data_IF_276836052932
#
_entry.id   IF_276836052932
#
_cell.length_a   1.000
_cell.length_b   1.000
_cell.length_c   1.000
_cell.angle_alpha   90.00
_cell.angle_beta   90.00
_cell.angle_gamma   90.00
#
_symmetry.space_group_name_H-M   'P 1'
#
loop_
_entity.id
_entity.type
_entity.pdbx_description
1 polymer ?
#
# COMPACT_ATOMS: atom_id res chain seq x y z
N UNK A 1 36.07 -29.59 -2.41
CA UNK A 1 35.73 -28.23 -3.75
C UNK A 1 34.45 -27.54 -3.40
N UNK A 2 34.57 -26.50 -3.10
CA UNK A 2 33.37 -25.30 -2.27
C UNK A 2 33.91 -24.51 -3.61
N UNK A 3 33.48 -23.97 -4.69
CA UNK A 3 33.75 -22.99 -5.64
C UNK A 3 32.11 -22.93 -6.36
N UNK A 4 31.39 -22.85 -5.49
CA UNK A 4 30.55 -21.23 -5.70
C UNK A 4 30.48 -20.14 -4.71
N UNK A 5 31.25 -19.01 -5.05
CA UNK A 5 31.27 -18.25 -4.11
C UNK A 5 31.25 -16.65 -4.84
N UNK A 6 30.04 -16.11 -4.51
CA UNK A 6 29.61 -14.66 -5.29
C UNK A 6 29.69 -13.86 -4.28
N UNK A 7 29.57 -12.62 -4.42
CA UNK A 7 29.83 -11.18 -3.33
C UNK A 7 28.42 -10.48 -3.34
N UNK A 8 27.96 -10.03 -2.24
CA UNK A 8 26.62 -10.17 -2.15
C UNK A 8 26.75 -9.14 -1.07
N UNK A 9 25.81 -8.33 -0.95
CA UNK A 9 25.96 -7.12 0.13
C UNK A 9 24.27 -7.50 0.95
N UNK A 10 24.74 -7.28 2.16
CA UNK A 10 23.81 -7.39 3.50
C UNK A 10 23.51 -6.09 4.22
N UNK A 11 22.56 -5.87 4.31
CA UNK A 11 21.84 -4.73 5.41
C UNK A 11 20.48 -4.98 6.30
N UNK A 12 20.76 -4.56 7.20
CA UNK A 12 19.09 -4.42 7.93
C UNK A 12 18.04 -3.34 7.99
N UNK A 13 19.03 -1.62 7.84
CA UNK A 13 18.43 -0.79 7.27
C UNK A 13 18.86 0.26 6.44
N UNK A 14 18.95 1.23 4.96
CA UNK A 14 19.75 2.11 4.34
C UNK A 14 20.24 2.92 5.12
N UNK A 15 21.37 2.55 6.14
CA UNK A 15 22.00 3.50 6.91
C UNK A 15 23.30 3.40 5.97
N UNK A 16 24.02 4.28 5.34
CA UNK A 16 25.37 4.18 4.91
C UNK A 16 26.38 2.88 5.30
N UNK A 17 26.69 3.45 6.76
CA UNK A 17 27.72 2.84 7.53
C UNK A 17 27.36 1.52 7.96
N UNK A 18 26.41 0.80 7.32
CA UNK A 18 25.83 -0.45 8.06
C UNK A 18 25.45 -1.05 7.34
N UNK A 19 26.30 -0.82 6.24
CA UNK A 19 25.72 -2.38 4.62
C UNK A 19 26.86 -2.55 4.25
N UNK A 20 27.35 -4.32 4.39
CA UNK A 20 28.17 -4.40 3.95
C UNK A 20 28.63 -5.53 2.98
N UNK A 21 29.66 -5.57 2.05
CA UNK A 21 29.78 -6.40 1.35
C UNK A 21 30.60 -7.55 1.50
N UNK A 22 30.33 -9.13 1.52
CA UNK A 22 30.32 -9.98 1.91
C UNK A 22 30.27 -11.06 0.97
N UNK A 23 30.97 -12.29 1.15
CA UNK A 23 31.12 -13.38 0.29
C UNK A 23 30.59 -14.44 0.56
N UNK A 24 29.82 -14.63 -0.23
CA UNK A 24 28.12 -15.62 -0.22
C UNK A 24 28.92 -17.10 -0.60
N UNK A 25 29.41 -17.90 0.57
CA UNK A 25 30.02 -19.52 0.36
C UNK A 25 29.08 -20.62 0.39
N UNK A 26 28.52 -21.33 -0.55
CA UNK A 26 27.87 -22.73 -0.52
C UNK A 26 28.91 -23.81 0.72
N UNK A 27 28.13 -23.99 1.47
CA UNK A 27 28.61 -25.06 2.34
C UNK A 27 27.97 -26.22 2.26
N UNK A 28 28.46 -27.23 1.94
CA UNK A 28 27.73 -28.86 1.91
C UNK A 28 27.22 -29.04 3.04
N UNK A 29 27.47 -29.12 4.43
CA UNK A 29 27.33 -29.74 5.73
C UNK A 29 26.17 -28.71 6.17
N UNK A 30 25.94 -27.37 5.88
CA UNK A 30 24.88 -26.51 6.24
C UNK A 30 23.57 -27.09 5.43
N UNK A 31 23.27 -26.94 4.29
CA UNK A 31 21.99 -27.75 3.60
C UNK A 31 21.52 -28.96 3.51
N UNK A 32 22.86 -29.88 3.93
CA UNK A 32 22.88 -31.45 4.12
C UNK A 32 22.25 -31.64 5.39
N UNK A 33 21.88 -30.71 6.33
CA UNK A 33 21.75 -30.48 8.07
C UNK A 33 20.30 -29.88 8.12
N UNK A 34 19.74 -29.32 6.81
CA UNK A 34 18.24 -29.11 6.85
C UNK A 34 18.10 -27.55 7.17
N UNK A 35 19.64 -26.36 6.73
CA UNK A 35 19.09 -24.82 6.56
C UNK A 35 18.76 -25.19 5.40
N UNK A 36 17.69 -24.42 5.54
CA UNK A 36 16.45 -24.17 4.39
C UNK A 36 15.89 -22.82 4.40
N UNK A 37 15.63 -21.69 3.74
CA UNK A 37 15.26 -20.45 3.95
C UNK A 37 15.74 -19.77 4.29
N UNK A 38 17.16 -19.82 5.02
CA UNK A 38 17.77 -18.96 5.90
C UNK A 38 19.21 -18.33 5.46
N UNK A 39 19.76 -17.49 6.33
CA UNK A 39 21.18 -16.95 6.11
C UNK A 39 22.20 -17.40 7.46
N UNK A 40 22.94 -18.04 7.16
CA UNK A 40 23.87 -18.27 8.42
C UNK A 40 25.66 -17.51 7.92
N UNK A 41 25.57 -16.68 9.15
CA UNK A 41 26.96 -15.81 9.29
C UNK A 41 27.63 -16.70 10.56
N UNK A 42 29.06 -16.52 9.72
CA UNK A 42 30.08 -16.88 10.46
C UNK A 42 29.81 -16.04 12.00
N UNK A 43 30.34 -17.21 12.99
CA UNK A 43 30.84 -16.70 14.72
C UNK A 43 32.06 -16.15 14.54
N UNK A 44 32.64 -16.38 13.87
CA UNK A 44 34.43 -15.66 14.30
C UNK A 44 34.49 -14.42 13.55
N UNK A 45 35.53 -13.64 14.39
CA UNK A 45 35.96 -12.50 14.24
C UNK A 45 35.89 -11.64 15.26
N UNK A 46 36.10 -10.28 15.65
CA UNK A 46 35.63 -9.46 16.88
C UNK A 46 34.58 -8.84 16.95
N UNK A 47 33.46 -8.87 15.98
CA UNK A 47 32.33 -8.88 15.73
C UNK A 47 31.48 -9.61 15.03
N UNK A 48 30.19 -9.98 15.62
CA UNK A 48 29.38 -10.05 14.48
C UNK A 48 28.60 -9.95 13.36
N UNK A 49 28.29 -10.71 12.42
CA UNK A 49 27.89 -9.52 11.22
C UNK A 49 26.54 -8.78 11.52
N UNK A 50 25.65 -9.33 11.90
CA UNK A 50 24.38 -8.91 12.59
C UNK A 50 24.55 -7.73 13.06
N UNK A 51 25.75 -7.64 14.02
CA UNK A 51 25.68 -6.52 14.61
C UNK A 51 26.37 -4.89 13.92
N UNK A 52 27.17 -5.40 12.71
CA UNK A 52 27.44 -4.56 12.08
C UNK A 52 26.71 -4.19 10.75
N UNK A 53 24.91 -4.50 10.61
CA UNK A 53 23.73 -4.64 9.86
C UNK A 53 23.07 -3.95 11.27
N UNK A 54 23.39 -2.73 11.59
CA UNK A 54 22.67 -1.89 12.56
C UNK A 54 21.92 -2.05 13.93
N UNK A 55 23.16 -2.49 14.14
CA UNK A 55 23.11 -2.93 16.20
C UNK A 55 22.31 -4.40 15.92
N UNK A 56 21.75 -5.33 14.70
CA UNK A 56 20.89 -5.98 14.38
C UNK A 56 21.79 -7.40 15.59
N UNK A 57 20.70 -8.81 15.83
CA UNK A 57 21.15 -9.96 16.14
C UNK A 57 20.59 -11.48 15.51
N UNK A 58 20.40 -12.11 16.30
CA UNK A 58 19.95 -13.24 15.70
C UNK A 58 18.53 -13.97 16.33
N UNK A 59 17.56 -12.65 17.33
CA UNK A 59 16.27 -13.35 17.87
C UNK A 59 15.21 -13.10 16.63
N UNK A 60 15.71 -12.72 15.43
CA UNK A 60 14.15 -12.95 14.23
C UNK A 60 14.55 -12.18 13.52
N UNK A 61 16.14 -11.22 13.35
CA UNK A 61 16.07 -10.73 12.35
C UNK A 61 16.76 -10.99 11.25
N UNK A 62 15.86 -10.20 10.21
CA UNK A 62 15.74 -10.27 8.26
C UNK A 62 16.88 -9.60 7.85
N UNK A 63 17.55 -9.86 6.77
CA UNK A 63 18.46 -9.18 6.16
C UNK A 63 18.37 -8.85 5.19
N UNK A 64 18.46 -7.93 4.19
CA UNK A 64 18.09 -7.65 2.81
C UNK A 64 19.17 -7.96 1.89
N UNK A 65 19.28 -9.19 1.37
CA UNK A 65 20.49 -9.28 0.60
C UNK A 65 20.76 -9.07 -0.79
N UNK A 66 21.52 -8.54 -1.97
CA UNK A 66 21.14 -8.05 -3.37
C UNK A 66 22.40 -9.01 -3.30
N UNK A 67 22.86 -10.05 -4.38
CA UNK A 67 23.74 -10.51 -5.17
C UNK A 67 23.58 -10.19 -6.91
N UNK A 68 23.05 -9.25 -7.03
CA UNK A 68 22.89 -8.40 -8.64
C UNK A 68 24.67 -7.46 -8.98
N UNK A 69 25.12 -8.34 -9.56
CA UNK A 69 26.76 -7.69 -9.86
C UNK A 69 26.87 -6.21 -10.76
N UNK A 70 26.07 -5.55 -11.00
CA UNK A 70 25.53 -4.29 -11.72
C UNK A 70 25.90 -3.48 -10.11
N UNK A 71 25.39 -4.32 -9.31
CA UNK A 71 25.44 -3.43 -7.45
C UNK A 71 26.61 -3.88 -6.88
N UNK A 72 26.87 -5.14 -6.89
CA UNK A 72 27.78 -5.68 -5.64
C UNK A 72 29.03 -4.99 -6.12
N UNK A 73 29.47 -5.40 -7.57
CA UNK A 73 30.89 -4.91 -7.56
C UNK A 73 31.03 -4.16 -7.59
N UNK A 74 30.84 -2.26 -7.92
CA UNK A 74 31.35 -1.47 -7.64
C UNK A 74 31.08 -1.02 -6.31
N UNK A 75 30.34 -1.69 -5.54
CA UNK A 75 30.12 -1.41 -4.08
C UNK A 75 31.52 -1.47 -3.22
N UNK A 76 32.00 -0.39 -2.08
CA UNK A 76 33.12 -0.92 -1.05
C UNK A 76 32.85 -0.75 0.22
N UNK A 77 32.99 -1.36 1.17
CA UNK A 77 32.56 -1.27 2.24
C UNK A 77 33.30 0.17 2.94
N UNK A 78 32.88 0.56 3.90
CA UNK A 78 32.91 1.67 4.86
C UNK A 78 34.29 1.31 5.99
N UNK A 79 34.51 2.21 6.17
CA UNK A 79 35.55 2.11 7.85
C UNK A 79 34.64 1.30 8.76
N UNK A 80 35.11 0.38 9.85
CA UNK A 80 34.05 0.23 10.77
C UNK A 80 34.11 0.89 12.01
N UNK A 81 35.15 1.78 12.18
CA UNK A 81 35.07 2.89 12.91
C UNK A 81 33.86 3.93 12.75
N UNK A 82 33.26 3.75 11.58
CA UNK A 82 31.94 4.55 11.29
C UNK A 82 30.82 3.94 11.31
N UNK A 83 30.94 2.81 12.35
CA UNK A 83 29.61 2.04 12.70
C UNK A 83 29.30 1.89 14.01
N UNK A 84 29.93 2.70 15.04
CA UNK A 84 29.40 3.08 16.18
C UNK A 84 29.57 4.85 16.26
N UNK A 85 28.71 5.20 17.29
CA UNK A 85 29.05 6.66 17.29
C UNK A 85 29.92 7.20 18.63
N UNK A 86 30.63 8.49 18.51
CA UNK A 86 31.56 8.71 19.62
C UNK A 86 31.21 7.96 21.17
N UNK A 87 32.26 8.04 22.22
CA UNK A 87 32.59 7.44 22.91
C UNK A 87 31.30 8.31 24.25
N UNK A 88 31.14 9.22 24.22
CA UNK A 88 30.39 9.92 24.50
C UNK A 88 28.54 10.53 24.03
N UNK A 89 28.56 9.85 23.13
CA UNK A 89 27.21 9.99 22.31
C UNK A 89 25.91 9.84 23.06
N UNK A 90 25.98 8.65 23.93
CA UNK A 90 25.06 8.43 24.45
C UNK A 90 24.50 9.01 25.56
N UNK A 91 25.77 9.83 26.16
CA UNK A 91 25.65 10.48 27.52
C UNK A 91 25.61 12.48 27.30
N UNK A 92 25.99 12.41 26.32
CA UNK A 92 25.49 13.66 25.10
C UNK A 92 24.11 13.79 24.79
N UNK A 93 23.13 13.43 24.64
CA UNK A 93 22.19 12.72 23.33
C UNK A 93 20.61 12.49 24.04
N UNK A 94 21.48 11.33 25.41
CA UNK A 94 20.08 10.99 25.99
C UNK A 94 20.28 10.69 27.14
N UNK A 95 19.01 10.41 28.37
CA UNK A 95 19.45 10.14 29.72
C UNK A 95 18.46 8.75 29.48
N UNK A 96 18.94 8.08 30.33
CA UNK A 96 18.14 6.60 31.36
C UNK A 96 17.32 6.91 32.26
N UNK A 97 15.86 6.86 32.02
CA UNK A 97 14.90 6.40 33.06
C UNK A 97 15.73 5.39 33.41
N UNK A 98 16.21 5.81 35.14
CA UNK A 98 16.44 5.10 35.74
C UNK A 98 15.99 4.48 36.78
N UNK A 99 14.58 4.23 36.39
CA UNK A 99 13.37 3.90 36.88
C UNK A 99 13.27 2.11 37.24
N UNK A 100 14.15 1.54 38.41
CA UNK A 100 13.95 0.10 38.63
C UNK A 100 13.06 -0.49 38.97
N UNK A 101 11.94 -1.69 38.37
CA UNK A 101 11.21 -2.23 39.27
C UNK A 101 11.21 -2.42 40.78
N UNK A 102 12.83 -2.71 41.41
CA UNK A 102 13.30 -2.92 42.97
C UNK A 102 13.09 -1.61 44.03
N UNK A 103 12.85 -0.13 42.90
CA UNK A 103 13.11 1.36 42.89
C UNK A 103 11.46 1.33 43.42
N UNK A 104 10.65 1.46 42.24
CA UNK A 104 9.25 1.47 42.30
C UNK A 104 8.75 0.70 43.79
N UNK A 105 9.10 -0.78 43.93
CA UNK A 105 8.58 -1.45 45.05
C UNK A 105 9.11 -1.03 46.40
N UNK A 106 10.43 -0.48 46.43
CA UNK A 106 10.95 -0.01 47.71
C UNK A 106 10.23 1.25 48.00
N UNK A 107 9.57 2.44 47.08
CA UNK A 107 9.19 3.83 47.79
C UNK A 107 7.71 3.30 47.40
N UNK A 108 6.96 2.13 46.89
CA UNK A 108 5.46 1.97 47.59
C UNK A 108 5.67 1.27 48.79
N UNK A 109 6.52 0.49 49.42
CA UNK A 109 6.52 -0.27 50.40
C UNK A 109 6.54 0.81 51.80
N UNK A 110 8.12 1.93 51.27
CA UNK A 110 8.12 3.11 51.93
C UNK A 110 7.27 3.99 52.36
N UNK A 111 6.21 4.10 50.84
CA UNK A 111 5.17 5.08 51.17
C UNK A 111 3.35 5.06 51.30
N UNK A 112 3.84 3.66 51.60
CA UNK A 112 2.29 2.86 51.92
C UNK A 112 1.52 3.22 50.75
N UNK A 113 2.02 3.45 49.27
CA UNK A 113 1.23 4.06 48.13
C UNK A 113 0.88 2.68 47.55
N UNK A 114 -0.20 2.38 46.62
CA UNK A 114 -0.42 1.44 46.11
C UNK A 114 0.47 1.36 44.42
N UNK A 115 0.67 0.04 44.85
CA UNK A 115 2.31 -0.04 44.26
C UNK A 115 1.62 -0.28 42.46
N UNK A 116 0.41 -0.57 42.29
CA UNK A 116 -0.15 -1.01 41.06
C UNK A 116 -0.14 0.40 40.33
N UNK A 117 -0.39 1.32 40.72
CA UNK A 117 -0.10 2.98 39.85
C UNK A 117 0.65 3.64 39.58
N UNK A 118 1.85 3.19 40.63
CA UNK A 118 3.16 3.41 40.35
C UNK A 118 3.62 2.00 39.14
N UNK A 119 3.46 0.72 38.65
CA UNK A 119 3.72 0.30 37.40
C UNK A 119 3.07 0.60 36.76
N UNK A 120 1.92 0.67 36.75
CA UNK A 120 0.82 1.04 35.66
C UNK A 120 1.69 2.22 35.07
N UNK A 121 2.06 3.54 35.61
CA UNK A 121 2.86 4.65 35.19
C UNK A 121 4.25 3.92 34.22
N UNK A 122 4.49 3.28 34.90
CA UNK A 122 6.15 2.42 34.54
C UNK A 122 5.19 1.60 33.07
N UNK A 123 4.52 0.72 32.76
CA UNK A 123 3.84 0.55 32.08
C UNK A 123 3.28 1.26 30.65
N UNK A 124 2.84 2.66 30.92
CA UNK A 124 2.39 3.32 30.47
C UNK A 124 3.19 3.94 29.63
N UNK A 125 4.45 3.72 29.88
CA UNK A 125 5.75 5.20 29.57
C UNK A 125 6.22 4.32 28.02
N UNK A 126 5.98 3.23 28.00
CA UNK A 126 6.01 1.95 26.07
C UNK A 126 5.13 2.44 25.44
N UNK A 127 3.52 3.75 25.81
CA UNK A 127 2.71 3.66 24.68
C UNK A 127 3.26 5.40 24.83
N UNK A 128 4.47 5.82 25.16
CA UNK A 128 4.69 7.54 24.93
C UNK A 128 5.05 7.54 23.63
N UNK A 129 4.68 8.64 22.97
CA UNK A 129 5.22 8.69 21.23
C UNK A 129 6.90 8.61 21.60
N UNK A 130 7.30 7.73 20.75
CA UNK A 130 8.24 7.17 20.36
C UNK A 130 9.02 8.28 19.30
N UNK A 131 10.00 9.07 19.48
CA UNK A 131 10.73 9.95 18.73
C UNK A 131 10.99 9.51 17.48
N UNK A 132 11.19 7.69 16.67
CA UNK A 132 11.78 7.41 16.30
C UNK A 132 11.15 7.86 14.76
N UNK A 133 10.39 7.94 14.87
CA UNK A 133 9.15 8.66 12.71
C UNK A 133 9.96 10.53 12.70
N UNK A 134 10.52 10.75 13.82
CA UNK A 134 11.16 12.29 13.88
C UNK A 134 12.37 12.01 13.56
N UNK A 135 12.92 11.75 14.48
CA UNK A 135 14.71 11.37 14.42
C UNK A 135 15.08 10.80 12.75
N UNK A 136 13.93 9.60 12.04
CA UNK A 136 14.22 9.44 10.64
C UNK A 136 13.89 10.33 9.53
N UNK A 137 12.96 11.40 10.16
CA UNK A 137 12.77 12.31 9.29
C UNK A 137 13.92 13.37 9.20
N UNK A 138 14.46 13.73 10.57
CA UNK A 138 15.31 14.41 10.47
C UNK A 138 16.59 14.14 9.68
N UNK A 139 17.32 12.94 10.29
CA UNK A 139 18.47 12.43 8.90
C UNK A 139 17.85 12.16 7.65
N UNK A 140 16.91 12.29 7.49
CA UNK A 140 17.03 12.10 5.85
C UNK A 140 17.07 13.78 5.02
N UNK A 141 16.49 14.36 5.82
CA UNK A 141 16.42 15.99 5.67
C UNK A 141 17.54 16.21 5.51
N UNK A 142 18.91 16.10 6.70
CA UNK A 142 20.26 16.23 6.84
C UNK A 142 20.74 15.42 5.75
N UNK A 143 20.70 14.44 5.90
CA UNK A 143 21.06 13.46 4.48
C UNK A 143 20.86 14.35 3.12
N UNK A 144 19.99 14.33 2.50
CA UNK A 144 20.07 15.77 1.29
C UNK A 144 20.38 16.85 1.71
N UNK A 145 20.41 17.51 2.72
CA UNK A 145 20.88 19.01 2.52
C UNK A 145 23.04 18.83 2.53
N UNK A 146 23.07 17.82 3.28
CA UNK A 146 24.80 18.19 3.62
C UNK A 146 25.12 16.59 3.25
N UNK A 147 24.59 15.40 2.42
CA UNK A 147 24.90 13.75 1.99
C UNK A 147 24.94 13.39 3.16
N UNK A 148 25.74 12.16 2.70
CA UNK A 148 25.84 10.93 3.93
C UNK A 148 27.45 11.22 4.38
N UNK A 149 28.09 11.85 3.88
CA UNK A 149 29.39 12.05 5.11
C UNK A 149 29.15 13.05 5.99
N UNK A 150 28.43 13.88 6.20
CA UNK A 150 28.28 14.94 7.06
C UNK A 150 28.31 14.43 8.66
N UNK A 151 29.60 14.85 9.22
CA UNK A 151 28.92 14.59 10.75
C UNK A 151 28.02 14.88 11.18
N UNK A 152 27.00 15.98 11.30
CA UNK A 152 25.52 16.09 11.06
C UNK A 152 24.38 14.59 10.94
N UNK A 153 24.49 14.59 9.71
CA UNK A 153 23.95 13.34 8.86
C UNK A 153 24.32 11.83 9.65
N UNK A 154 25.78 11.74 9.78
CA UNK A 154 26.17 10.74 10.91
C UNK A 154 25.53 10.49 12.10
N UNK A 155 25.55 11.81 13.15
CA UNK A 155 25.28 11.98 14.00
C UNK A 155 23.88 11.83 14.32
N UNK A 156 22.52 12.24 13.33
CA UNK A 156 21.64 11.64 13.53
C UNK A 156 21.16 10.01 13.21
N UNK A 157 22.09 9.42 12.08
CA UNK A 157 21.63 8.18 12.05
C UNK A 157 21.86 7.69 13.51
N UNK A 158 23.03 8.13 13.77
CA UNK A 158 22.94 7.32 15.36
C UNK A 158 21.69 7.53 16.04
N UNK A 159 21.32 8.94 15.98
CA UNK A 159 19.87 9.04 17.02
C UNK A 159 19.02 8.36 16.56
N UNK A 160 18.73 7.99 15.03
CA UNK A 160 17.45 7.43 14.68
C UNK A 160 17.50 5.71 15.39
N UNK A 161 18.61 5.26 15.06
CA UNK A 161 19.12 4.27 15.63
C UNK A 161 19.16 3.50 17.24
N UNK A 162 19.31 4.19 17.70
CA UNK A 162 19.53 4.87 19.58
C UNK A 162 17.83 4.68 19.90
N UNK A 163 17.04 5.63 19.24
CA UNK A 163 15.79 5.63 19.16
C UNK A 163 14.60 4.35 18.95
N UNK A 164 15.31 3.38 17.81
CA UNK A 164 14.96 1.99 18.16
C UNK A 164 15.04 1.17 19.24
N UNK A 165 16.40 1.35 19.48
CA UNK A 165 16.13 0.69 20.96
C UNK A 165 15.84 1.52 22.36
N UNK A 166 15.09 2.65 22.35
CA UNK A 166 15.45 3.57 23.47
C UNK A 166 14.09 2.99 24.45
N UNK A 167 13.08 2.00 23.87
CA UNK A 167 11.88 1.60 23.67
C UNK A 167 12.45 0.49 25.19
N UNK A 168 13.27 -0.39 24.79
CA UNK A 168 13.73 -1.64 25.34
C UNK A 168 15.62 -0.97 26.37
N UNK A 169 16.23 -0.10 26.18
CA UNK A 169 16.85 0.25 27.12
C UNK A 169 16.38 1.43 27.95
N UNK A 170 15.52 2.13 28.10
CA UNK A 170 15.04 3.03 28.82
C UNK A 170 15.34 4.71 28.56
N UNK A 171 16.03 4.61 27.35
CA UNK A 171 17.08 6.12 26.05
C UNK A 171 15.84 6.90 26.61
N UNK A 172 16.04 8.49 27.03
CA UNK A 172 15.21 8.93 26.41
C UNK A 172 15.82 10.44 26.01
N UNK A 173 15.73 10.53 24.73
CA UNK A 173 16.74 12.18 24.02
C UNK A 173 16.12 13.09 25.09
N UNK A 174 17.31 14.06 25.60
CA UNK A 174 17.35 15.09 25.92
C UNK A 174 16.59 15.75 25.38
N UNK A 175 15.26 16.60 26.49
CA UNK A 175 14.59 17.96 25.56
C UNK A 175 15.54 18.95 24.74
N UNK A 176 16.84 19.27 25.67
CA UNK A 176 17.78 20.30 24.98
C UNK A 176 17.87 19.85 23.49
N UNK A 177 18.43 18.43 23.23
CA UNK A 177 18.67 18.00 21.91
C UNK A 177 18.01 18.17 20.99
N UNK A 178 16.81 17.37 21.06
CA UNK A 178 15.30 17.40 20.42
C UNK A 178 14.69 18.88 20.11
N UNK A 179 14.78 19.29 21.05
CA UNK A 179 14.45 20.91 21.08
C UNK A 179 15.27 21.54 19.43
N UNK A 180 16.62 21.27 19.75
CA UNK A 180 17.76 22.00 18.92
C UNK A 180 17.56 20.89 17.43
N UNK A 181 17.26 19.91 17.82
CA UNK A 181 17.30 18.99 16.19
C UNK A 181 15.87 19.53 15.50
N UNK A 182 14.97 19.63 16.17
CA UNK A 182 13.89 19.45 15.82
C UNK A 182 13.50 21.32 15.13
N UNK A 183 14.15 22.65 15.86
CA UNK A 183 14.50 23.73 15.19
C UNK A 183 15.53 23.78 13.47
N UNK A 184 16.29 22.71 13.47
CA UNK A 184 17.23 22.77 12.37
C UNK A 184 16.50 22.10 11.60
N UNK A 185 15.52 20.47 11.91
CA UNK A 185 15.16 19.45 10.73
C UNK A 185 14.02 19.29 10.80
N UNK A 186 13.00 19.93 11.86
CA UNK A 186 11.43 20.04 11.66
C UNK A 186 11.02 20.91 10.14
N UNK A 187 11.55 20.29 8.83
CA UNK A 187 11.24 20.91 7.97
C UNK A 187 10.22 20.05 6.66
N UNK A 188 10.03 20.66 5.84
CA UNK A 188 9.06 20.29 4.42
C UNK A 188 10.55 18.94 4.03
N UNK A 189 9.82 17.28 3.55
CA UNK A 189 10.66 16.68 3.03
C UNK A 189 10.80 16.98 2.19
N UNK A 190 11.66 16.47 1.42
CA UNK A 190 12.25 16.90 -0.22
C UNK A 190 11.06 15.84 -1.55
N UNK A 191 11.41 16.66 -2.34
CA UNK A 191 10.11 16.09 -3.44
C UNK A 191 10.13 14.46 -3.79
N UNK A 192 11.53 13.65 -3.35
CA UNK A 192 11.85 12.56 -3.87
C UNK A 192 11.60 11.54 -2.76
N UNK A 193 11.11 12.11 -1.02
CA UNK A 193 10.71 11.77 -0.60
C UNK A 193 9.09 11.72 0.09
N UNK A 194 8.48 11.91 -0.45
CA UNK A 194 6.76 12.23 -0.42
C UNK A 194 6.11 11.96 1.09
N UNK A 195 6.04 12.62 2.03
CA UNK A 195 5.22 11.93 3.02
C UNK A 195 3.92 11.83 2.67
N UNK A 196 3.51 10.18 3.01
CA UNK A 196 1.87 10.24 2.78
C UNK A 196 1.10 11.23 3.60
N UNK A 197 1.02 11.82 4.74
CA UNK A 197 0.76 12.89 5.19
C UNK A 197 0.52 14.33 4.20
N UNK A 198 1.23 13.95 3.68
CA UNK A 198 1.14 15.84 2.66
C UNK A 198 -0.30 15.80 1.86
N UNK A 199 -0.63 14.31 1.15
CA UNK A 199 -1.74 14.31 0.73
C UNK A 199 -3.44 14.63 1.15
N UNK A 200 -3.23 14.91 2.78
CA UNK A 200 -4.45 14.69 3.73
C UNK A 200 -4.61 16.46 4.01
N UNK A 201 -3.90 17.51 3.49
CA UNK A 201 -3.76 18.84 3.83
C UNK A 201 -3.83 19.20 5.53
N UNK A 202 -3.48 18.36 6.59
CA UNK A 202 -3.84 18.52 7.93
C UNK A 202 -2.75 18.92 8.75
N UNK A 203 -1.50 19.27 8.09
CA UNK A 203 -0.13 19.90 9.28
C UNK A 203 0.07 20.86 8.64
N UNK A 204 0.21 21.59 9.99
CA UNK A 204 0.26 23.21 9.68
C UNK A 204 1.85 23.69 8.95
N UNK A 205 1.98 24.61 8.35
CA UNK A 205 2.81 24.53 7.20
C UNK A 205 4.61 24.79 7.49
N UNK A 206 4.68 23.68 7.54
CA UNK A 206 6.50 23.70 8.03
C UNK A 206 7.34 24.74 7.15
N UNK A 207 8.14 24.62 7.61
CA UNK A 207 8.97 25.71 6.64
C UNK A 207 10.03 24.86 5.71
N UNK A 208 9.95 25.56 4.85
CA UNK A 208 11.33 24.51 3.42
C UNK A 208 12.28 24.59 4.01
N UNK A 209 12.93 23.28 3.24
CA UNK A 209 14.48 22.72 3.69
C UNK A 209 14.95 23.55 2.87
N UNK A 210 16.27 23.77 3.81
CA UNK A 210 17.63 24.50 2.85
C UNK A 210 17.52 23.94 1.45
N UNK A 211 18.19 24.62 0.82
CA UNK A 211 19.14 24.04 -0.45
C UNK A 211 19.93 23.45 0.04
N UNK A 212 20.23 22.31 -0.92
CA UNK A 212 21.03 21.21 -1.29
C UNK A 212 22.74 21.96 -0.72
N UNK A 213 23.40 21.72 -0.08
CA UNK A 213 24.71 22.25 0.51
C UNK A 213 25.55 21.29 -0.86
N UNK A 214 25.30 20.40 -1.65
CA UNK A 214 26.28 19.50 -2.14
C UNK A 214 26.27 19.41 -3.35
N UNK A 215 27.29 19.47 -4.10
CA UNK A 215 27.58 19.60 -5.94
C UNK A 215 26.95 18.26 -6.61
N UNK A 216 27.16 17.04 -6.39
CA UNK A 216 26.85 16.77 -6.28
C UNK A 216 25.29 15.94 -6.63
N UNK A 217 24.77 15.53 -7.48
CA UNK A 217 23.12 15.28 -7.89
C UNK A 217 22.90 14.41 -6.89
N UNK A 218 21.52 14.46 -6.71
CA UNK A 218 20.85 13.16 -5.54
C UNK A 218 20.08 12.18 -6.08
N UNK A 219 20.57 11.12 -5.81
CA UNK A 219 20.25 9.92 -7.16
C UNK A 219 18.57 9.77 -6.58
N UNK A 220 18.16 10.12 -5.63
CA UNK A 220 16.59 10.17 -5.70
C UNK A 220 15.58 11.02 -6.25
N UNK A 221 16.54 12.44 -6.51
CA UNK A 221 15.95 13.14 -7.23
C UNK A 221 16.09 12.59 -9.13
N UNK A 222 16.99 12.24 -9.45
CA UNK A 222 17.00 11.64 -11.04
C UNK A 222 15.93 10.31 -11.03
N UNK A 223 16.43 9.31 -9.98
CA UNK A 223 15.18 8.29 -10.06
C UNK A 223 13.51 8.61 -9.66
N UNK A 224 13.43 9.94 -9.20
CA UNK A 224 11.84 10.18 -9.03
C UNK A 224 11.52 11.25 -10.27
N UNK A 225 12.39 12.03 -11.27
CA UNK A 225 11.93 11.92 -12.59
C UNK A 225 11.63 10.88 -13.77
N UNK A 226 12.49 10.50 -13.21
CA UNK A 226 12.77 9.27 -14.21
C UNK A 226 11.07 8.23 -13.98
N UNK A 227 10.91 8.19 -12.86
CA UNK A 227 9.96 7.67 -12.56
C UNK A 227 8.47 8.12 -12.76
N UNK A 228 8.21 9.20 -12.29
CA UNK A 228 7.31 10.46 -13.55
C UNK A 228 6.97 10.68 -14.88
N UNK A 229 8.73 10.82 -15.88
CA UNK A 229 8.75 10.56 -16.98
C UNK A 229 7.64 9.01 -17.10
N UNK A 230 8.51 8.27 -17.07
CA UNK A 230 7.90 7.01 -17.44
C UNK A 230 6.51 6.58 -17.22
N UNK A 231 5.90 7.40 -16.14
CA UNK A 231 4.53 6.79 -15.64
C UNK A 231 3.69 7.70 -16.56
N UNK A 232 3.88 9.59 -16.96
CA UNK A 232 3.58 9.96 -17.79
C UNK A 232 3.45 9.44 -18.78
N UNK A 233 4.52 8.66 -19.89
CA UNK A 233 4.54 8.06 -21.47
C UNK A 233 3.82 7.08 -21.15
N UNK A 234 3.53 5.97 -19.78
CA UNK A 234 2.62 4.78 -20.17
C UNK A 234 1.60 5.16 -19.63
N UNK A 235 0.70 6.06 -18.85
CA UNK A 235 -0.39 6.77 -18.43
C UNK A 235 -1.03 7.02 -20.15
N UNK A 236 -0.35 8.15 -20.96
CA UNK A 236 -0.39 8.55 -22.16
C UNK A 236 -1.10 7.24 -23.13
N UNK A 237 0.31 6.32 -23.19
CA UNK A 237 -0.15 5.35 -23.91
C UNK A 237 -1.02 4.37 -23.67
N UNK A 238 -1.49 3.83 -22.56
CA UNK A 238 -2.99 3.34 -21.83
C UNK A 238 -4.04 4.30 -22.15
N UNK A 239 -4.26 5.48 -22.05
CA UNK A 239 -5.07 6.49 -22.35
C UNK A 239 -5.50 6.37 -24.10
N UNK A 240 -4.16 6.66 -24.94
CA UNK A 240 -4.45 6.46 -26.31
C UNK A 240 -5.57 5.16 -26.69
N UNK A 241 -4.63 3.64 -26.13
CA UNK A 241 -5.14 2.58 -26.06
C UNK A 241 -6.40 2.53 -25.76
N UNK A 242 -6.88 2.79 -24.74
CA UNK A 242 -8.32 2.92 -24.53
C UNK A 242 -9.15 3.62 -25.28
N UNK A 243 -8.82 4.86 -25.83
CA UNK A 243 -9.22 6.26 -26.59
C UNK A 243 -9.45 5.02 -28.25
N UNK A 244 -8.87 4.84 -28.75
CA UNK A 244 -8.97 3.74 -29.71
C UNK A 244 -10.04 2.63 -29.45
N UNK A 245 -9.79 1.34 -28.80
CA UNK A 245 -10.25 0.47 -28.10
C UNK A 245 -11.99 1.51 -28.16
N UNK A 246 -12.55 2.35 -27.12
CA UNK A 246 -13.56 3.13 -27.32
C UNK A 246 -14.04 3.68 -28.32
N UNK A 247 -13.10 4.18 -29.56
CA UNK A 247 -13.58 5.15 -31.01
C UNK A 247 -13.98 3.13 -31.60
N UNK A 248 -13.51 2.60 -31.73
CA UNK A 248 -14.26 1.50 -32.72
C UNK A 248 -14.90 0.32 -31.42
N UNK A 249 -16.21 0.93 -30.33
CA UNK A 249 -16.73 0.23 -29.75
C UNK A 249 -17.72 0.16 -30.29
N UNK A 250 -18.45 -1.20 -30.80
CA UNK A 250 -19.63 -1.72 -31.11
C UNK A 250 -20.54 -1.98 -30.41
N UNK A 251 -21.64 -1.35 -29.71
CA UNK A 251 -22.28 -2.57 -28.62
C UNK A 251 -22.71 -4.09 -28.34
N UNK A 252 -22.07 -4.86 -27.74
CA UNK A 252 -22.24 -5.93 -27.57
C UNK A 252 -24.19 -6.62 -27.27
N UNK A 253 -24.31 -6.75 -28.68
CA UNK A 253 -25.74 -7.07 -28.68
C UNK A 253 -26.33 -8.22 -27.23
N UNK A 254 -25.39 -9.25 -27.35
CA UNK A 254 -25.78 -10.32 -26.30
C UNK A 254 -26.03 -9.24 -24.64
N UNK A 255 -25.45 -8.06 -24.66
CA UNK A 255 -25.71 -7.72 -23.54
C UNK A 255 -27.05 -6.51 -23.61
N UNK A 256 -27.17 -6.21 -24.66
CA UNK A 256 -28.34 -5.44 -24.87
C UNK A 256 -29.93 -6.33 -25.12
N UNK A 257 -29.56 -7.51 -25.28
CA UNK A 257 -30.92 -8.93 -26.07
C UNK A 257 -31.83 -8.61 -24.82
N UNK A 258 -31.71 -8.64 -23.30
CA UNK A 258 -32.73 -8.89 -22.49
C UNK A 258 -33.65 -7.26 -22.57
N UNK A 259 -33.38 -6.21 -22.69
CA UNK A 259 -33.88 -5.17 -22.61
C UNK A 259 -34.90 -5.12 -24.20
N UNK A 260 -34.02 -5.49 -25.44
CA UNK A 260 -34.80 -5.93 -26.48
C UNK A 260 -36.41 -6.86 -26.84
N UNK A 261 -35.60 -7.73 -25.56
CA UNK A 261 -36.82 -8.66 -25.51
C UNK A 261 -37.97 -8.10 -24.74
N UNK A 262 -37.80 -7.59 -23.82
CA UNK A 262 -38.71 -6.57 -23.31
C UNK A 262 -39.64 -5.66 -23.81
N UNK A 263 -38.75 -4.79 -24.64
CA UNK A 263 -39.24 -3.90 -25.72
C UNK A 263 -40.09 -4.62 -26.73
N UNK A 264 -39.92 -6.03 -27.58
CA UNK A 264 -40.79 -6.67 -28.56
C UNK A 264 -41.65 -7.15 -27.79
N UNK A 265 -42.24 -7.94 -26.24
CA UNK A 265 -43.13 -7.88 -25.45
C UNK A 265 -43.94 -7.01 -25.72
N UNK A 266 -43.50 -5.70 -25.57
CA UNK A 266 -44.68 -4.59 -25.11
C UNK A 266 -45.14 -4.42 -26.38
N UNK A 267 -44.72 -4.77 -27.46
CA UNK A 267 -45.33 -4.34 -28.92
C UNK A 267 -46.70 -5.53 -29.01
N UNK A 268 -46.46 -6.69 -28.57
CA UNK A 268 -47.36 -7.86 -28.56
C UNK A 268 -48.40 -7.10 -27.28
N UNK A 269 -48.09 -7.20 -25.91
CA UNK A 269 -48.94 -6.51 -25.04
C UNK A 269 -48.42 -5.21 -24.25
N UNK A 270 -49.18 -4.63 -24.54
CA UNK A 270 -49.61 -3.38 -24.41
C UNK A 270 -49.34 -2.57 -22.57
N UNK A 271 -49.99 -3.37 -21.94
CA UNK A 271 -50.06 -3.69 -20.36
C UNK A 271 -48.42 -3.97 -19.98
N UNK A 272 -47.65 -3.85 -20.33
CA UNK A 272 -46.35 -4.25 -19.89
C UNK A 272 -45.28 -3.12 -20.11
N UNK A 273 -45.85 -1.99 -20.87
CA UNK A 273 -45.09 -1.09 -21.02
C UNK A 273 -44.71 0.28 -19.56
N UNK A 274 -45.84 0.08 -18.40
CA UNK A 274 -45.81 0.61 -17.53
C UNK A 274 -44.77 0.51 -16.47
N UNK A 275 -45.00 -1.45 -16.00
CA UNK A 275 -43.94 -1.98 -15.63
C UNK A 275 -42.48 -1.94 -16.42
N UNK A 276 -42.20 -2.03 -17.21
CA UNK A 276 -40.80 -1.50 -17.97
C UNK A 276 -40.45 -0.19 -17.67
N UNK A 277 -41.26 0.80 -17.73
CA UNK A 277 -40.75 2.34 -17.50
C UNK A 277 -40.17 2.28 -15.78
N UNK A 278 -40.70 1.75 -14.56
CA UNK A 278 -40.62 1.84 -13.58
C UNK A 278 -38.80 0.79 -13.55
N UNK A 279 -38.83 0.15 -14.34
CA UNK A 279 -37.26 -0.40 -14.28
C UNK A 279 -36.25 0.49 -14.83
N UNK A 280 -37.20 1.30 -16.04
CA UNK A 280 -35.80 2.16 -16.68
C UNK A 280 -35.51 3.58 -15.76
N UNK A 281 -36.40 4.03 -15.31
CA UNK A 281 -37.02 5.04 -14.28
C UNK A 281 -35.76 4.76 -13.02
N UNK A 282 -35.62 3.55 -12.68
CA UNK A 282 -34.74 3.04 -11.33
C UNK A 282 -33.18 3.55 -12.16
N UNK A 283 -32.60 2.39 -12.91
CA UNK A 283 -31.95 3.09 -13.63
C UNK A 283 -31.46 4.28 -13.62
N UNK A 284 -32.42 4.88 -14.01
CA UNK A 284 -31.99 6.22 -14.40
C UNK A 284 -31.28 7.15 -13.35
N UNK A 285 -32.20 7.07 -12.21
CA UNK A 285 -32.10 7.50 -10.70
C UNK A 285 -30.92 7.68 -10.34
N UNK A 286 -30.35 6.32 -10.01
CA UNK A 286 -29.38 5.79 -9.69
C UNK A 286 -28.37 5.41 -10.53
N UNK A 287 -28.50 6.18 -11.74
CA UNK A 287 -27.03 6.34 -12.75
C UNK A 287 -26.79 7.92 -12.46
N UNK A 288 -27.75 8.56 -12.05
CA UNK A 288 -27.65 10.24 -11.40
C UNK A 288 -27.03 10.27 -9.98
N UNK A 289 -27.54 9.50 -8.98
CA UNK A 289 -27.04 9.12 -7.58
C UNK A 289 -25.52 8.38 -8.11
N UNK A 290 -25.04 7.59 -8.40
CA UNK A 290 -23.66 7.11 -8.88
C UNK A 290 -22.84 8.70 -9.78
N UNK A 291 -23.44 9.21 -10.67
CA UNK A 291 -22.25 10.73 -10.89
C UNK A 291 -21.96 11.72 -9.63
N UNK A 292 -23.17 11.74 -8.93
CA UNK A 292 -22.83 12.58 -7.76
C UNK A 292 -22.26 11.97 -7.05
N UNK A 293 -22.22 10.59 -6.48
CA UNK A 293 -21.35 10.03 -5.78
C UNK A 293 -19.96 9.93 -5.76
N UNK A 294 -19.32 9.62 -7.30
CA UNK A 294 -18.42 9.94 -7.86
C UNK A 294 -17.75 11.48 -7.46
N UNK A 295 -18.75 12.44 -7.79
CA UNK A 295 -17.97 13.57 -7.68
C UNK A 295 -18.32 14.33 -5.90
N UNK A 296 -18.33 13.34 -5.24
CA UNK A 296 -18.60 13.77 -3.92
C UNK A 296 -19.58 14.63 -3.13
N UNK A 297 -20.84 14.82 -4.26
CA UNK A 297 -22.00 15.04 -3.75
C UNK A 297 -23.53 14.52 -4.08
N UNK A 298 -24.47 14.85 -3.55
CA UNK A 298 -26.01 14.21 -3.01
C UNK A 298 -26.02 13.46 -1.81
N UNK A 299 -27.15 12.82 -1.78
CA UNK A 299 -27.41 12.15 -0.64
C UNK A 299 -26.52 11.42 0.31
N UNK A 300 -25.82 10.59 -1.09
CA UNK A 300 -24.89 9.22 -0.15
C UNK A 300 -23.47 9.99 0.26
N UNK A 301 -22.95 10.95 -0.09
CA UNK A 301 -22.01 11.91 0.53
C UNK A 301 -22.13 12.61 1.35
N UNK A 302 -23.54 12.92 1.90
CA UNK A 302 -23.97 13.83 3.16
C UNK A 302 -23.93 13.32 4.27
N UNK A 303 -24.45 11.93 4.04
CA UNK A 303 -25.02 10.84 4.94
C UNK A 303 -23.29 10.26 5.69
N UNK A 304 -22.73 10.25 4.80
CA UNK A 304 -21.25 9.39 5.19
C UNK A 304 -20.38 10.32 5.77
N UNK A 305 -20.19 11.93 5.49
CA UNK A 305 -19.86 12.83 6.34
C UNK A 305 -19.88 13.14 7.48
N UNK A 306 -21.40 12.73 7.70
CA UNK A 306 -22.03 12.76 9.13
C UNK A 306 -21.72 11.57 9.74
N UNK A 307 -21.31 10.32 9.35
CA UNK A 307 -21.11 8.83 9.80
C UNK A 307 -19.38 9.10 10.27
N UNK A 308 -18.84 9.19 9.24
CA UNK A 308 -16.99 9.29 9.45
C UNK A 308 -16.72 10.56 10.16
N UNK A 309 -17.41 11.44 10.41
CA UNK A 309 -16.93 12.24 11.85
C UNK A 309 -16.97 11.81 13.16
N UNK A 310 -17.49 10.30 13.44
CA UNK A 310 -17.71 9.48 14.60
C UNK A 310 -17.18 8.09 14.54
N UNK A 311 -16.30 7.94 13.31
CA UNK A 311 -15.36 6.90 13.44
C UNK A 311 -13.90 7.16 12.34
N UNK A 312 -12.80 7.29 12.71
CA UNK A 312 -11.73 7.27 12.60
C UNK A 312 -11.44 6.06 11.56
N UNK A 313 -12.36 5.65 10.21
CA UNK A 313 -11.68 4.75 9.65
C UNK A 313 -11.48 5.27 8.16
N UNK A 314 -9.81 5.30 8.79
CA UNK A 314 -8.87 5.44 7.16
C UNK A 314 -9.05 3.90 6.58
N UNK A 315 -9.42 3.60 5.47
CA UNK A 315 -9.03 2.61 4.65
C UNK A 315 -9.44 2.43 3.38
N UNK A 316 -10.56 3.52 3.07
CA UNK A 316 -11.06 3.02 1.13
C UNK A 316 -11.70 4.84 0.61
N UNK A 317 -11.23 5.30 0.06
CA UNK A 317 -10.84 7.01 -1.17
C UNK A 317 -12.44 7.22 -0.55
N UNK A 318 -12.66 8.36 0.20
CA UNK A 318 -14.70 8.84 0.46
C UNK A 318 -15.05 8.39 -0.97
N UNK A 319 -14.53 9.03 -2.35
CA UNK A 319 -15.27 8.59 -3.54
C UNK A 319 -15.75 6.71 -3.46
N UNK A 320 -14.95 6.03 -3.34
CA UNK A 320 -15.34 4.62 -3.16
C UNK A 320 -16.11 3.75 -2.32
N UNK A 321 -16.03 4.39 -1.50
CA UNK A 321 -17.27 4.34 -0.22
C UNK A 321 -18.40 4.90 -0.48
N UNK A 322 -18.86 6.25 -1.38
CA UNK A 322 -20.04 6.60 -1.69
C UNK A 322 -20.61 6.28 -3.10
N UNK A 323 -19.96 5.74 -3.70
CA UNK A 323 -19.77 4.82 -4.83
C UNK A 323 -20.40 3.41 -4.79
N UNK A 324 -19.82 2.37 -3.53
CA UNK A 324 -20.30 1.43 -2.57
C UNK A 324 -21.79 1.77 -2.01
N UNK A 325 -21.78 2.65 -1.21
CA UNK A 325 -23.36 3.12 -0.77
C UNK A 325 -24.59 3.02 -2.28
N UNK A 326 -24.18 3.80 -2.94
CA UNK A 326 -24.72 3.97 -3.92
C UNK A 326 -25.15 2.83 -4.78
N UNK A 327 -24.05 1.55 -4.71
CA UNK A 327 -24.61 0.08 -5.87
C UNK A 327 -25.09 -0.35 -4.78
N UNK A 328 -25.02 -0.51 -3.54
CA UNK A 328 -25.49 -1.55 -2.49
C UNK A 328 -27.07 -1.25 -2.28
N UNK A 329 -27.46 0.63 -2.29
CA UNK A 329 -28.82 0.84 -2.47
C UNK A 329 -29.59 0.63 -3.84
N UNK A 330 -28.60 0.44 -5.08
CA UNK A 330 -29.31 0.08 -6.18
C UNK A 330 -29.69 -1.24 -6.04
N UNK A 331 -29.11 -2.41 -5.31
CA UNK A 331 -29.77 -3.30 -5.19
C UNK A 331 -30.79 -3.79 -4.25
N UNK A 332 -30.85 -2.81 -3.63
CA UNK A 332 -31.61 -3.08 -2.08
C UNK A 332 -33.14 -2.34 -2.80
N UNK A 333 -33.13 -1.75 -3.58
CA UNK A 333 -34.68 -0.75 -4.34
C UNK A 333 -34.66 -1.04 -5.57
N UNK A 334 -34.08 -2.15 -6.19
CA UNK A 334 -34.69 -3.03 -7.24
C UNK A 334 -36.07 -2.66 -7.02
N UNK A 335 -36.65 -2.59 -8.20
CA UNK A 335 -38.03 -3.00 -8.27
C UNK A 335 -38.58 -4.22 -8.27
N UNK A 336 -39.76 -4.98 -6.95
CA UNK A 336 -40.09 -5.98 -6.67
C UNK A 336 -41.97 -6.08 -6.87
N UNK A 337 -41.62 -7.58 -7.04
CA UNK A 337 -44.11 -7.60 -6.89
C UNK A 337 -44.63 -6.98 -8.46
N UNK A 338 -43.59 -6.63 -9.19
CA UNK A 338 -44.32 -6.39 -10.57
C UNK A 338 -45.06 -7.70 -11.40
N UNK A 339 -46.21 -7.39 -11.60
CA UNK A 339 -47.51 -8.64 -11.99
C UNK A 339 -46.63 -9.36 -13.49
N UNK A 340 -46.03 -8.89 -14.44
CA UNK A 340 -45.75 -9.25 -15.58
C UNK A 340 -44.14 -9.67 -15.65
N UNK A 341 -43.05 -8.75 -14.89
CA UNK A 341 -42.15 -9.17 -14.89
C UNK A 341 -41.76 -9.94 -13.35
N UNK A 342 -40.89 -11.32 -13.90
CA UNK A 342 -40.35 -11.83 -12.36
C UNK A 342 -38.97 -10.97 -11.95
N UNK A 343 -38.91 -11.25 -10.91
CA UNK A 343 -37.84 -10.18 -10.33
C UNK A 343 -36.74 -10.61 -10.84
N UNK A 344 -36.52 -11.88 -11.09
CA UNK A 344 -34.86 -12.41 -11.79
C UNK A 344 -35.36 -11.38 -13.07
N UNK A 345 -36.10 -11.82 -13.65
CA UNK A 345 -36.21 -10.83 -14.92
C UNK A 345 -35.92 -9.52 -15.19
N UNK A 346 -36.19 -8.70 -13.98
CA UNK A 346 -36.15 -7.31 -13.71
C UNK A 346 -34.61 -6.91 -13.62
N UNK A 347 -34.47 -7.71 -12.97
CA UNK A 347 -32.53 -7.44 -12.42
C UNK A 347 -31.73 -7.67 -13.81
N UNK A 348 -32.20 -8.60 -15.15
CA UNK A 348 -31.80 -8.69 -16.13
C UNK A 348 -31.94 -7.67 -17.64
N UNK A 349 -32.77 -7.37 -17.21
CA UNK A 349 -33.43 -5.89 -17.87
C UNK A 349 -33.12 -5.01 -17.62
N UNK A 350 -33.13 -4.31 -15.94
CA UNK A 350 -31.86 -3.29 -15.71
C UNK A 350 -30.59 -3.44 -15.62
N UNK A 351 -30.28 -4.24 -15.65
CA UNK A 351 -28.27 -4.52 -16.17
C UNK A 351 -28.48 -4.64 -17.63
N UNK A 352 -29.16 -4.79 -18.79
CA UNK A 352 -28.80 -4.78 -19.89
C UNK A 352 -29.36 -3.53 -20.50
N UNK A 353 -30.13 -2.72 -19.64
CA UNK A 353 -30.37 -1.04 -19.59
C UNK A 353 -29.04 -0.18 -19.09
N UNK A 354 -28.60 -0.42 -18.14
CA UNK A 354 -27.53 0.42 -17.33
C UNK A 354 -26.78 -0.25 -18.25
N UNK A 355 -26.38 -0.94 -19.17
CA UNK A 355 -25.42 -1.13 -20.26
C UNK A 355 -25.70 -0.36 -21.15
N UNK A 356 -26.49 -0.42 -21.67
CA UNK A 356 -27.02 0.74 -23.12
C UNK A 356 -27.08 2.06 -22.74
N UNK A 357 -26.89 2.50 -21.35
CA UNK A 357 -27.14 3.82 -21.08
C UNK A 357 -25.49 4.07 -21.27
N UNK A 358 -24.43 3.47 -20.36
CA UNK A 358 -23.10 3.22 -20.66
C UNK A 358 -22.51 3.60 -22.13
N UNK A 359 -23.14 1.97 -22.81
CA UNK A 359 -22.83 1.88 -24.41
C UNK A 359 -22.83 3.19 -25.07
N UNK A 360 -23.86 4.47 -25.23
CA UNK A 360 -24.45 5.74 -25.87
C UNK A 360 -22.94 6.23 -25.47
N UNK A 361 -22.55 6.33 -24.12
CA UNK A 361 -21.38 7.31 -23.90
C UNK A 361 -19.98 6.96 -23.67
N UNK A 362 -19.73 5.52 -24.09
CA UNK A 362 -18.00 5.13 -24.35
C UNK A 362 -17.99 5.00 -23.04
N UNK A 363 -18.35 4.93 -21.80
CA UNK A 363 -17.73 4.98 -20.38
C UNK A 363 -18.70 3.93 -19.93
N UNK A 364 -18.04 3.03 -19.26
CA UNK A 364 -19.25 1.74 -18.45
C UNK A 364 -18.54 1.71 -17.24
N UNK A 365 -18.29 2.58 -16.62
CA UNK A 365 -18.41 2.97 -15.00
C UNK A 365 -19.90 2.44 -14.06
N UNK A 366 -21.05 2.75 -14.28
CA UNK A 366 -22.01 2.49 -13.64
C UNK A 366 -22.22 1.34 -14.06
N UNK A 367 -22.60 0.91 -15.41
CA UNK A 367 -23.47 -0.79 -15.54
C UNK A 367 -22.69 -1.99 -14.80
N UNK A 368 -21.54 -1.42 -14.89
CA UNK A 368 -20.36 -2.61 -13.83
C UNK A 368 -20.20 -2.01 -12.73
N UNK A 369 -20.16 -0.96 -12.05
CA UNK A 369 -20.98 -1.11 -10.67
C UNK A 369 -22.03 -1.76 -10.26
N UNK A 370 -23.24 -1.86 -10.63
CA UNK A 370 -24.30 -1.76 -10.30
C UNK A 370 -25.23 -3.26 -11.01
N UNK A 371 -24.32 -3.93 -12.00
CA UNK A 371 -24.87 -4.96 -12.26
C UNK A 371 -23.96 -5.95 -13.01
N UNK A 372 -22.37 -6.02 -12.52
CA UNK A 372 -21.26 -7.17 -12.75
C UNK A 372 -22.16 -8.33 -13.12
N UNK A 373 -22.50 -8.76 -11.87
CA UNK A 373 -22.94 -9.73 -11.50
C UNK A 373 -23.93 -11.05 -12.83
N UNK A 374 -24.94 -9.60 -13.26
CA UNK A 374 -26.17 -9.45 -14.17
C UNK A 374 -25.65 -9.78 -15.65
N UNK A 375 -24.65 -9.16 -15.50
CA UNK A 375 -23.79 -8.90 -16.81
C UNK A 375 -23.01 -10.01 -17.52
N UNK A 376 -22.26 -10.55 -16.35
CA UNK A 376 -21.25 -11.36 -16.87
C UNK A 376 -22.46 -12.48 -16.92
N UNK A 377 -23.57 -12.87 -16.15
CA UNK A 377 -24.52 -13.92 -16.40
C UNK A 377 -25.42 -13.85 -17.92
N UNK A 378 -25.93 -12.72 -18.65
CA UNK A 378 -26.15 -12.51 -19.62
C UNK A 378 -24.89 -13.05 -21.03
N UNK A 379 -23.59 -12.41 -20.55
CA UNK A 379 -22.50 -12.66 -21.72
C UNK A 379 -22.34 -14.56 -21.45
N UNK A 380 -22.59 -15.09 -20.33
CA UNK A 380 -22.44 -16.52 -20.41
C UNK A 380 -23.21 -17.33 -21.05
N UNK A 381 -24.65 -16.92 -20.63
CA UNK A 381 -25.94 -17.53 -21.32
C UNK A 381 -26.20 -17.36 -22.64
N UNK A 382 -25.12 -16.67 -23.43
CA UNK A 382 -24.87 -16.04 -24.63
C UNK A 382 -23.99 -16.65 -25.80
N UNK A 383 -22.80 -17.17 -24.62
CA UNK A 383 -21.72 -17.68 -25.70
C UNK A 383 -21.76 -19.16 -26.37
N UNK A 384 -23.26 -19.74 -25.76
CA UNK A 384 -23.70 -21.29 -26.98
C UNK A 384 -23.02 -22.84 -26.20
N UNK A 385 -22.40 -22.16 -25.22
CA UNK A 385 -21.51 -23.34 -24.46
C UNK A 385 -21.94 -23.50 -23.36
N UNK A 386 -22.20 -25.02 -22.15
CA UNK A 386 -22.41 -25.17 -21.46
C UNK A 386 -21.85 -24.24 -20.31
N UNK A 387 -22.67 -23.54 -19.70
CA UNK A 387 -21.89 -22.62 -18.22
C UNK A 387 -23.01 -23.72 -16.96
N UNK A 388 -21.63 -22.99 -16.20
CA UNK A 388 -21.38 -23.43 -14.74
C UNK A 388 -21.92 -22.47 -13.74
N UNK A 389 -22.73 -22.52 -13.33
CA UNK A 389 -23.50 -21.90 -12.12
C UNK A 389 -22.51 -22.35 -10.20
N UNK A 390 -21.47 -21.24 -10.20
CA UNK A 390 -20.87 -21.91 -9.05
C UNK A 390 -21.00 -20.74 -8.19
N UNK A 391 -20.71 -21.25 -6.82
CA UNK A 391 -21.15 -20.55 -5.42
C UNK A 391 -20.20 -19.64 -4.90
N UNK A 392 -20.35 -18.47 -4.46
CA UNK A 392 -19.28 -17.56 -4.03
C UNK A 392 -18.11 -18.06 -3.26
N UNK A 393 -18.06 -18.95 -2.77
CA UNK A 393 -17.30 -19.64 -1.44
C UNK A 393 -16.22 -20.20 -2.50
N UNK A 394 -17.05 -21.00 -3.51
CA UNK A 394 -15.89 -21.95 -4.56
C UNK A 394 -15.07 -20.90 -5.56
N UNK A 395 -15.93 -20.11 -6.00
CA UNK A 395 -15.05 -19.04 -6.71
C UNK A 395 -13.96 -18.35 -6.32
N UNK A 396 -14.25 -17.71 -4.79
CA UNK A 396 -13.12 -17.44 -4.44
C UNK A 396 -11.71 -18.64 -4.00
N UNK A 397 -12.39 -19.50 -3.61
CA UNK A 397 -11.02 -20.84 -3.71
C UNK A 397 -10.21 -20.86 -5.13
N UNK A 398 -11.12 -20.57 -6.77
CA UNK A 398 -10.47 -20.98 -8.06
C UNK A 398 -9.39 -19.77 -8.13
N UNK A 399 -7.97 -20.49 -8.59
CA UNK A 399 -7.29 -19.89 -9.15
C UNK A 399 -7.10 -20.24 -10.73
N UNK A 400 -6.57 -19.45 -11.49
CA UNK A 400 -6.24 -19.80 -12.55
C UNK A 400 -4.73 -20.58 -12.68
N UNK A 401 -4.33 -21.85 -12.76
CA UNK A 401 -3.33 -22.52 -12.67
C UNK A 401 -2.45 -22.30 -13.56
N UNK A 402 -1.00 -21.64 -13.30
CA UNK A 402 -0.23 -21.16 -13.85
C UNK A 402 0.21 -22.35 -15.37
N UNK A 403 0.02 -23.10 -15.66
CA UNK A 403 0.21 -24.27 -16.27
C UNK A 403 -1.05 -24.18 -17.53
N UNK A 404 -2.28 -24.39 -17.06
CA UNK A 404 -3.43 -23.65 -18.13
C UNK A 404 -3.26 -22.47 -18.78
N UNK A 405 -2.73 -21.31 -18.19
CA UNK A 405 -2.49 -20.01 -18.98
C UNK A 405 -1.77 -19.83 -19.39
N UNK A 406 -0.70 -21.13 -19.78
CA UNK A 406 0.55 -21.10 -20.77
C UNK A 406 -0.32 -21.96 -21.75
N UNK A 407 -1.09 -22.79 -21.35
CA UNK A 407 -1.80 -23.55 -22.66
C UNK A 407 -2.69 -22.80 -23.45
N UNK A 408 -3.08 -22.01 -22.32
CA UNK A 408 -3.94 -21.17 -23.62
C UNK A 408 -3.38 -20.05 -24.22
N UNK A 409 -2.09 -19.26 -23.85
CA UNK A 409 -1.42 -18.17 -24.62
C UNK A 409 -0.77 -18.57 -25.80
N UNK A 410 -0.86 -20.39 -25.80
CA UNK A 410 -0.03 -20.96 -26.75
C UNK A 410 -1.27 -21.50 -27.68
N UNK A 411 -2.43 -21.89 -27.55
CA UNK A 411 -3.78 -21.95 -28.46
C UNK A 411 -3.89 -20.35 -28.84
N UNK A 412 -4.10 -20.05 -28.53
CA UNK A 412 -4.58 -18.37 -29.50
C UNK A 412 -3.68 -17.95 -30.27
N UNK A 413 -2.41 -18.22 -29.53
CA UNK A 413 -1.24 -17.92 -31.24
C UNK A 413 -1.35 -18.33 -32.28
N UNK A 414 -1.73 -20.12 -31.86
CA UNK A 414 -1.85 -20.81 -33.21
C UNK A 414 -3.31 -20.96 -33.74
N UNK A 415 -4.28 -20.31 -33.69
CA UNK A 415 -5.11 -19.43 -34.24
C UNK A 415 -4.71 -18.07 -35.30
N UNK A 416 -4.26 -17.10 -34.34
CA UNK A 416 -3.65 -15.89 -35.18
C UNK A 416 -2.64 -16.18 -36.41
N UNK A 417 -1.65 -17.36 -36.39
CA UNK A 417 -0.94 -17.64 -37.48
C UNK A 417 -1.54 -18.37 -38.35
N UNK A 418 -3.18 -18.86 -38.20
CA UNK A 418 -4.11 -19.70 -39.42
C UNK A 418 -4.98 -18.36 -40.24
N UNK A 419 -5.24 -17.34 -39.99
CA UNK A 419 -5.91 -16.45 -40.12
C UNK A 419 -4.98 -15.71 -40.75
#
# INVERSE_FOLDING_TARGET
MCTLSQEILAFKYLIREKINKVVAVNNHDLWSRGYYDVIVFSTKGDRSLASLLSGGDYDGDTVVMIWDEAITTPFQNSHKEFADPDADFERNNFHKSKVFLRDIKAQAELSKKDIVAQLTEAMLQNIAPNQLGVYNMFYRNAAYVHGLDHPITSRLGHMFTQCLDAVKSGLVVREEVFRADKRAWDREPPKCFPSKTEENGSNGRRLPLASRRVDHIFILDVLHEVADYETKKYKKSLIEMRDRCNSSYEPDEDLIQPLQDAERRIHRHPQLHDELEVIKSHVKSFREFFIKARNNMGPYSTQLRYEQRWKNKLGIGEEQENIRAVTESYSRQMPTGLAMFSDCEVRRIAASYAYKEDSLRGIFGFCFAVAWAELCAIKARASGEGFVTLTPGFVESMVIHRKMNKIFREMESDVDEKM
#
